data_IF_599694106447
#
_entry.id   IF_599694106447
#
_cell.length_a   1.000
_cell.length_b   1.000
_cell.length_c   1.000
_cell.angle_alpha   90.00
_cell.angle_beta   90.00
_cell.angle_gamma   90.00
#
_symmetry.space_group_name_H-M   'P 1'
#
loop_
_entity.id
_entity.type
_entity.pdbx_description
1 polymer ?
#
# COMPACT_ATOMS: atom_id res chain seq x y z
N UNK A 1 -14.75 -7.30 -0.84
CA UNK A 1 -14.94 -8.35 0.06
C UNK A 1 -13.12 -8.67 0.66
N UNK A 2 -12.60 -9.08 -0.32
CA UNK A 2 -10.91 -9.72 -0.45
C UNK A 2 -10.10 -8.93 0.33
N UNK A 3 -10.46 -7.53 0.34
CA UNK A 3 -9.01 -6.73 0.92
C UNK A 3 -9.61 -6.97 2.21
N UNK A 4 -10.91 -6.24 2.80
CA UNK A 4 -11.09 -6.81 4.56
C UNK A 4 -10.75 -7.45 4.88
N UNK A 5 -11.02 -8.78 4.57
CA UNK A 5 -10.84 -10.36 4.74
C UNK A 5 -9.40 -10.93 5.18
N UNK A 6 -8.13 -10.22 4.34
CA UNK A 6 -7.66 -10.28 4.69
C UNK A 6 -6.56 -9.10 5.42
N UNK A 7 -7.28 -8.26 5.48
CA UNK A 7 -7.09 -6.99 6.66
C UNK A 7 -7.14 -7.66 7.73
N UNK A 8 -8.70 -8.21 7.76
CA UNK A 8 -9.40 -8.89 9.20
C UNK A 8 -8.15 -10.14 9.90
N UNK A 9 -7.90 -10.50 9.06
CA UNK A 9 -6.72 -11.92 9.27
C UNK A 9 -5.88 -11.53 9.63
N UNK A 10 -4.89 -9.82 9.05
CA UNK A 10 -3.70 -9.33 9.43
C UNK A 10 -3.95 -8.93 10.88
N UNK A 11 -5.05 -8.42 11.34
CA UNK A 11 -5.02 -7.73 12.27
C UNK A 11 -5.40 -8.75 13.66
N UNK A 12 -5.95 -9.89 13.40
CA UNK A 12 -5.96 -10.70 14.50
C UNK A 12 -4.86 -11.49 14.68
N UNK A 13 -3.55 -11.67 13.68
CA UNK A 13 -2.16 -12.21 13.95
C UNK A 13 -1.64 -11.10 14.53
N UNK A 14 -1.64 -9.98 14.56
CA UNK A 14 -1.13 -8.93 15.04
C UNK A 14 -1.36 -8.97 16.51
N UNK A 15 -3.03 -9.13 16.72
CA UNK A 15 -3.67 -9.07 18.24
C UNK A 15 -2.97 -10.19 19.06
N UNK A 16 -3.37 -11.67 18.20
CA UNK A 16 -3.04 -13.00 19.01
C UNK A 16 -2.04 -13.92 18.67
N UNK A 17 -1.34 -13.52 17.76
CA UNK A 17 -0.63 -14.49 17.50
C UNK A 17 1.24 -14.32 17.92
N UNK A 18 1.39 -13.15 18.76
CA UNK A 18 2.52 -12.42 19.22
C UNK A 18 3.53 -12.17 18.02
N UNK A 19 4.86 -12.23 18.85
CA UNK A 19 5.86 -11.65 18.10
C UNK A 19 6.82 -12.78 16.99
N UNK A 20 6.35 -13.71 16.86
CA UNK A 20 7.40 -14.72 16.06
C UNK A 20 7.29 -13.79 14.85
N UNK A 21 8.63 -14.15 14.44
CA UNK A 21 9.13 -13.80 13.14
C UNK A 21 8.26 -14.35 12.14
N UNK A 22 8.05 -15.69 11.49
CA UNK A 22 6.60 -15.87 10.96
C UNK A 22 5.64 -14.92 10.78
N UNK A 23 5.07 -14.99 11.43
CA UNK A 23 3.75 -14.26 12.04
C UNK A 23 3.91 -12.64 11.49
N UNK A 24 5.16 -11.66 12.05
CA UNK A 24 5.62 -10.79 10.94
C UNK A 24 5.36 -11.04 9.66
N UNK A 25 5.67 -11.76 9.11
CA UNK A 25 6.17 -11.77 7.87
C UNK A 25 4.78 -12.07 7.32
N UNK A 26 4.05 -12.76 8.23
CA UNK A 26 2.82 -13.33 7.25
C UNK A 26 1.58 -12.09 7.50
N UNK A 27 1.85 -11.70 8.63
CA UNK A 27 0.92 -10.09 9.13
C UNK A 27 1.46 -9.14 8.11
N UNK A 28 2.42 -8.72 7.75
CA UNK A 28 2.93 -7.87 6.65
C UNK A 28 2.12 -8.39 5.26
N UNK A 29 2.39 -9.36 4.54
CA UNK A 29 2.11 -10.44 3.26
C UNK A 29 0.46 -10.53 3.49
N UNK A 30 -0.47 -10.46 4.61
CA UNK A 30 -1.44 -10.27 4.40
C UNK A 30 -2.42 -8.58 4.32
N UNK A 31 -1.47 -8.05 4.58
CA UNK A 31 -1.52 -6.41 5.01
C UNK A 31 -1.41 -5.99 4.08
N UNK A 32 -0.17 -6.47 3.09
CA UNK A 32 -0.19 -5.71 2.06
C UNK A 32 -0.95 -6.34 0.58
N UNK A 33 -1.40 -7.64 0.86
CA UNK A 33 -2.54 -8.36 -0.19
C UNK A 33 -3.58 -7.52 0.45
N UNK A 34 -3.67 -6.73 1.60
CA UNK A 34 -5.35 -6.06 2.02
C UNK A 34 -4.91 -4.53 1.13
N UNK A 35 -3.87 -3.80 1.58
CA UNK A 35 -3.57 -2.72 1.01
C UNK A 35 -3.50 -2.44 -0.87
N UNK A 36 -3.10 -3.69 -1.27
CA UNK A 36 -3.47 -3.83 -2.75
C UNK A 36 -4.92 -3.39 -3.32
N UNK A 37 -5.71 -3.13 -2.74
CA UNK A 37 -7.44 -3.16 -2.63
C UNK A 37 -8.13 -2.56 -1.79
N UNK A 38 -7.49 -2.16 -1.13
CA UNK A 38 -8.32 -1.17 -0.01
C UNK A 38 -8.01 0.28 -0.29
N UNK A 39 -7.52 0.90 -1.37
CA UNK A 39 -7.65 2.25 -1.89
C UNK A 39 -9.56 2.09 -2.67
N UNK A 40 -9.43 0.62 -2.83
CA UNK A 40 -10.81 0.70 -3.82
C UNK A 40 -11.89 0.44 -2.90
N UNK A 41 -12.02 0.60 -1.51
CA UNK A 41 -12.90 0.33 -0.92
C UNK A 41 -13.92 1.64 -0.74
N UNK A 42 -13.40 3.03 -1.02
CA UNK A 42 -14.16 4.14 -1.62
C UNK A 42 -15.40 4.35 -2.35
N UNK A 43 -15.48 2.97 -3.29
CA UNK A 43 -16.25 2.98 -3.93
C UNK A 43 -17.54 2.19 -3.10
N UNK A 44 -17.76 1.10 -2.55
CA UNK A 44 -18.62 0.76 -1.57
C UNK A 44 -19.21 1.57 -0.02
N UNK A 45 -17.74 2.44 0.03
CA UNK A 45 -18.08 3.11 1.21
C UNK A 45 -18.29 4.84 0.57
N UNK A 46 -18.69 5.06 -0.35
CA UNK A 46 -19.74 6.18 -0.99
C UNK A 46 -18.51 7.64 -1.07
N UNK A 47 -17.42 7.06 -0.89
CA UNK A 47 -16.38 8.42 -0.79
C UNK A 47 -15.88 9.16 -1.69
N UNK A 48 -16.46 8.45 -3.32
CA UNK A 48 -15.95 9.30 -4.61
C UNK A 48 -14.65 7.90 -4.69
N UNK A 49 -14.88 7.26 -5.65
CA UNK A 49 -13.73 6.64 -6.57
C UNK A 49 -12.25 7.33 -6.48
N UNK A 50 -11.10 6.87 -6.18
CA UNK A 50 -9.98 7.53 -5.72
C UNK A 50 -9.83 8.81 -4.63
N UNK A 51 -10.60 7.86 -3.51
CA UNK A 51 -10.60 9.10 -2.12
C UNK A 51 -9.41 9.38 -1.50
N UNK A 52 -9.22 10.72 -1.33
CA UNK A 52 -7.83 11.54 -0.58
C UNK A 52 -7.84 10.00 0.67
N UNK A 53 -8.72 9.87 1.05
CA UNK A 53 -8.39 9.59 2.63
C UNK A 53 -7.76 7.93 2.65
N UNK A 54 -8.07 7.06 1.58
CA UNK A 54 -7.82 5.84 1.15
C UNK A 54 -6.30 6.17 0.05
N UNK A 55 -6.69 6.73 -1.11
CA UNK A 55 -5.47 6.92 -1.51
C UNK A 55 -4.33 7.98 -0.56
N UNK A 56 -4.25 7.47 0.13
CA UNK A 56 -3.09 8.65 1.27
C UNK A 56 -2.14 7.42 1.93
N UNK A 57 -0.88 8.09 2.81
CA UNK A 57 -0.81 7.64 3.80
C UNK A 57 -1.33 6.88 4.76
N UNK A 58 -2.81 8.16 5.06
CA UNK A 58 -3.54 8.07 6.20
C UNK A 58 -3.88 6.82 6.86
N UNK A 59 -4.13 5.41 5.94
CA UNK A 59 -4.47 4.27 6.23
C UNK A 59 -2.84 3.50 7.11
N UNK A 60 -2.06 3.48 7.02
CA UNK A 60 -0.64 3.26 7.66
C UNK A 60 -0.85 4.05 9.14
N UNK A 61 -0.75 5.24 9.11
CA UNK A 61 -1.18 6.36 10.19
C UNK A 61 -1.89 5.29 11.37
N UNK A 62 -3.09 5.27 10.78
CA UNK A 62 -4.34 4.99 11.63
C UNK A 62 -3.43 3.49 12.08
N UNK A 63 -3.45 2.67 11.43
CA UNK A 63 -2.46 1.23 11.73
C UNK A 63 -1.58 1.43 12.52
N UNK A 64 -1.08 2.42 12.75
CA UNK A 64 0.03 3.20 14.38
C UNK A 64 -0.56 3.51 15.07
N UNK A 65 -1.58 3.36 15.43
CA UNK A 65 -2.00 4.22 16.86
C UNK A 65 -1.88 3.24 17.58
N UNK A 66 -2.03 2.25 17.10
CA UNK A 66 -1.51 1.06 18.64
C UNK A 66 -0.35 -0.12 17.90
N UNK A 67 0.66 0.48 19.06
CA UNK A 67 1.87 -0.45 18.63
C UNK A 67 1.82 -2.24 18.73
N UNK A 68 0.67 -2.17 18.79
CA UNK A 68 0.37 -4.33 18.12
C UNK A 68 0.47 -4.11 16.73
N UNK A 69 0.16 -3.19 16.23
CA UNK A 69 -0.30 -3.36 14.58
C UNK A 69 0.87 -2.83 13.78
N UNK A 70 1.75 -2.88 14.13
CA UNK A 70 3.33 -1.93 13.56
C UNK A 70 3.43 -3.16 12.18
N UNK A 71 2.96 -3.96 12.11
CA UNK A 71 3.34 -5.45 10.90
C UNK A 71 2.32 -4.97 10.14
N UNK A 72 1.14 -4.45 10.47
CA UNK A 72 -0.13 -4.58 9.57
C UNK A 72 0.21 -2.64 9.14
N UNK A 73 0.69 -1.84 10.18
CA UNK A 73 0.86 -0.99 9.24
C UNK A 73 2.13 -1.11 8.11
N UNK A 74 3.10 -1.80 8.37
CA UNK A 74 3.99 -2.31 7.52
C UNK A 74 3.70 -2.43 5.73
N UNK A 75 2.79 -3.40 5.68
CA UNK A 75 2.05 -4.29 4.88
C UNK A 75 1.25 -3.22 4.22
N UNK A 76 0.00 -2.54 4.85
CA UNK A 76 -0.94 -1.83 4.24
C UNK A 76 0.14 -0.68 3.22
N UNK A 77 1.01 -0.47 4.23
CA UNK A 77 2.19 1.18 3.42
C UNK A 77 2.81 0.37 1.98
N UNK A 78 2.88 -1.39 2.07
CA UNK A 78 3.44 -1.73 0.48
C UNK A 78 2.31 -1.85 -0.13
N UNK A 79 1.53 -2.26 0.03
CA UNK A 79 0.37 -2.50 -0.68
C UNK A 79 -0.52 -1.18 -1.23
N UNK A 80 -0.09 -0.56 -0.26
CA UNK A 80 -1.28 0.92 -0.77
C UNK A 80 -0.25 2.20 -1.60
N UNK A 81 1.33 1.76 -1.43
CA UNK A 81 2.26 2.10 -2.32
C UNK A 81 2.18 1.23 -3.40
N UNK A 82 2.26 -0.04 -3.76
CA UNK A 82 2.09 -0.96 -5.04
C UNK A 82 0.57 0.06 -6.03
N UNK A 83 -0.17 0.00 -5.18
CA UNK A 83 -1.53 0.20 -5.71
C UNK A 83 -1.41 1.59 -6.47
N UNK A 84 -1.05 2.53 -5.94
CA UNK A 84 -0.40 4.22 -6.04
C UNK A 84 0.28 4.26 -6.79
N UNK A 85 1.90 3.11 -7.22
CA UNK A 85 2.39 2.86 -8.64
C UNK A 85 1.81 2.82 -9.47
N UNK A 86 0.71 2.24 -9.66
CA UNK A 86 0.30 1.66 -10.26
C UNK A 86 -1.04 2.62 -11.12
N UNK A 87 -1.71 3.36 -9.96
CA UNK A 87 -2.40 4.59 -10.54
C UNK A 87 -1.83 5.62 -11.07
N UNK A 88 0.03 6.01 -10.91
CA UNK A 88 0.53 7.09 -11.72
C UNK A 88 0.58 6.70 -13.45
N UNK A 89 -0.10 6.12 -13.54
CA UNK A 89 0.05 5.14 -14.97
C UNK A 89 -1.59 4.94 -15.48
N UNK A 90 -1.98 5.68 -15.68
CA UNK A 90 -3.77 5.36 -15.49
C UNK A 90 -4.06 5.55 -17.62
N UNK A 91 -4.74 4.64 -17.86
CA UNK A 91 -4.92 5.03 -19.61
C UNK A 91 -5.72 6.80 -19.67
N UNK A 92 -6.19 7.01 -18.54
CA UNK A 92 -6.28 8.53 -18.89
C UNK A 92 -6.83 9.10 -17.34
N UNK A 93 -6.26 10.35 -17.03
CA UNK A 93 -6.41 11.19 -15.73
C UNK A 93 -7.32 12.36 -15.83
N UNK A 94 -8.78 11.95 -16.20
CA UNK A 94 -9.83 12.76 -16.07
C UNK A 94 -10.95 12.44 -15.65
N UNK A 95 -11.64 13.49 -14.42
CA UNK A 95 -12.99 13.20 -14.11
C UNK A 95 -12.42 11.85 -13.11
N UNK A 96 -13.15 10.74 -13.14
CA UNK A 96 -12.93 9.78 -12.20
C UNK A 96 -11.59 9.37 -11.85
N UNK A 97 -10.86 9.52 -12.87
CA UNK A 97 -9.81 9.27 -12.18
C UNK A 97 -8.73 10.05 -11.43
N UNK A 98 -9.00 11.39 -11.18
CA UNK A 98 -8.32 12.48 -10.40
C UNK A 98 -8.44 12.04 -8.64
N UNK A 99 -7.75 12.50 -7.56
CA UNK A 99 -7.78 12.11 -6.59
C UNK A 99 -8.97 13.25 -5.93
N UNK A 100 -10.30 13.01 -5.06
CA UNK A 100 -11.06 13.54 -4.57
C UNK A 100 -11.15 13.36 -2.84
N UNK A 101 -10.98 14.97 -2.71
CA UNK A 101 -10.95 15.89 -1.37
C UNK A 101 -12.25 14.94 -0.74
N UNK A 102 -12.71 14.95 0.88
CA UNK A 102 -13.35 14.59 1.38
C UNK A 102 -14.21 16.52 1.38
N UNK A 103 -15.71 16.66 1.11
CA UNK A 103 -16.06 17.81 0.83
C UNK A 103 -15.78 18.74 0.04
N UNK A 104 -14.86 18.59 -1.22
CA UNK A 104 -14.45 19.41 -1.84
C UNK A 104 -14.43 18.71 -3.34
N UNK A 105 -14.50 17.63 -3.24
CA UNK A 105 -14.38 17.00 -5.11
C UNK A 105 -13.05 16.76 -5.56
N UNK A 106 -13.19 16.47 -7.30
CA UNK A 106 -11.95 16.75 -7.32
C UNK A 106 -11.23 17.45 -7.18
N UNK A 107 -9.65 17.51 -7.16
CA UNK A 107 -8.50 18.25 -6.82
C UNK A 107 -7.75 18.64 -8.54
N UNK A 108 -8.55 18.12 -9.41
CA UNK A 108 -7.48 18.19 -11.06
C UNK A 108 -6.13 17.10 -11.27
N UNK A 109 -6.25 17.16 -13.02
CA UNK A 109 -5.40 16.20 -12.84
C UNK A 109 -3.94 16.35 -12.09
N UNK A 110 -3.13 17.68 -12.26
CA UNK A 110 -1.95 18.03 -12.55
C UNK A 110 -2.16 17.31 -10.68
N UNK A 111 -2.33 18.45 -9.59
CA UNK A 111 -2.42 17.80 -7.95
C UNK A 111 -2.68 16.21 -7.52
N UNK A 112 -3.34 15.58 -9.09
CA UNK A 112 -3.63 14.01 -8.38
C UNK A 112 -2.46 13.43 -9.06
N UNK A 113 -1.96 13.81 -9.75
CA UNK A 113 -0.71 13.10 -10.19
C UNK A 113 0.38 13.48 -9.13
N UNK A 114 0.39 14.57 -8.52
CA UNK A 114 1.60 14.81 -7.22
C UNK A 114 1.17 14.04 -6.05
N UNK A 115 -0.21 14.20 -5.63
CA UNK A 115 -0.84 13.64 -4.37
C UNK A 115 -0.05 12.02 -4.60
N UNK A 116 -0.53 11.41 -5.43
CA UNK A 116 -0.44 10.08 -5.58
C UNK A 116 0.72 9.63 -5.62
N UNK A 117 1.93 10.13 -6.31
CA UNK A 117 3.45 10.06 -6.18
C UNK A 117 3.94 10.61 -4.85
N UNK A 118 3.53 11.77 -4.46
CA UNK A 118 4.11 11.48 -2.83
C UNK A 118 3.72 10.40 -2.12
N UNK A 119 2.03 10.33 -1.95
CA UNK A 119 1.56 9.57 -1.16
C UNK A 119 1.79 7.94 -1.55
N UNK A 120 2.05 7.52 -2.68
CA UNK A 120 3.23 6.05 -2.86
C UNK A 120 4.62 6.09 -2.59
N UNK A 121 5.40 7.02 -2.62
CA UNK A 121 6.46 7.41 -2.00
C UNK A 121 6.64 6.72 -0.44
N UNK A 122 5.70 8.31 0.44
CA UNK A 122 5.47 7.88 1.46
C UNK A 122 5.26 6.60 2.44
N UNK A 123 3.92 5.75 1.62
CA UNK A 123 3.90 4.65 1.70
C UNK A 123 4.76 3.33 1.34
N UNK A 124 5.10 3.36 0.70
CA UNK A 124 6.84 2.79 0.55
C UNK A 124 7.69 2.66 1.40
N UNK A 125 8.18 4.02 1.92
CA UNK A 125 9.30 4.23 2.61
C UNK A 125 8.61 4.14 4.19
N UNK A 126 7.49 4.49 4.40
CA UNK A 126 7.07 4.47 5.83
C UNK A 126 7.06 2.60 6.12
N UNK A 127 6.33 2.22 5.16
CA UNK A 127 6.31 0.87 5.12
C UNK A 127 7.70 -0.20 5.96
N UNK A 128 8.50 0.21 4.53
CA UNK A 128 10.26 0.01 5.27
C UNK A 128 10.60 0.17 6.67
N UNK A 129 10.50 1.65 6.78
CA UNK A 129 10.85 2.46 8.18
C UNK A 129 10.46 1.54 9.33
N UNK A 130 8.92 1.34 9.69
CA UNK A 130 8.17 0.88 10.34
C UNK A 130 8.75 -0.94 10.33
N UNK A 131 8.59 -1.46 9.51
CA UNK A 131 9.04 -3.09 9.73
C UNK A 131 11.00 -2.79 9.99
N UNK A 132 11.89 -1.80 9.37
CA UNK A 132 13.10 -1.99 9.67
C UNK A 132 13.33 -1.80 11.36
N UNK A 133 12.10 -0.98 11.99
CA UNK A 133 11.77 -0.91 12.95
C UNK A 133 11.43 -2.05 14.54
N UNK A 134 10.52 -2.82 14.02
CA UNK A 134 10.06 -4.29 14.22
C UNK A 134 10.37 -5.50 13.93
N UNK A 135 11.36 -5.27 13.57
CA UNK A 135 11.92 -6.92 12.81
C UNK A 135 13.51 -7.15 12.60
N UNK A 136 14.12 -8.38 12.85
CA UNK A 136 15.51 -8.67 12.49
C UNK A 136 15.33 -8.36 11.14
N UNK A 137 16.61 -8.15 10.79
CA UNK A 137 17.06 -8.46 8.88
C UNK A 137 16.98 -9.65 8.09
N UNK A 138 16.60 -10.76 8.81
CA UNK A 138 16.15 -11.88 7.87
C UNK A 138 14.63 -11.86 7.78
N UNK A 139 14.33 -11.38 8.72
CA UNK A 139 12.66 -11.57 8.61
C UNK A 139 12.42 -10.31 7.80
N UNK A 140 12.97 -8.72 7.72
CA UNK A 140 13.25 -8.09 6.76
C UNK A 140 12.47 -8.42 5.42
N UNK A 141 14.03 -9.19 5.08
CA UNK A 141 14.41 -9.98 3.67
C UNK A 141 12.61 -10.64 3.14
N UNK A 142 12.85 -11.69 4.51
CA UNK A 142 11.72 -12.55 3.83
C UNK A 142 10.39 -12.05 3.82
N UNK A 143 9.79 -11.02 4.24
CA UNK A 143 8.75 -10.27 4.38
C UNK A 143 8.89 -9.35 2.84
N UNK A 144 10.08 -8.53 2.80
CA UNK A 144 10.12 -7.92 1.29
C UNK A 144 10.05 -9.16 -0.14
N UNK A 145 10.72 -10.71 0.28
CA UNK A 145 10.39 -11.14 -0.36
C UNK A 145 8.64 -11.69 -0.42
N UNK A 146 8.26 -11.94 0.26
CA UNK A 146 6.86 -12.05 0.21
C UNK A 146 6.01 -11.17 -0.31
N UNK A 147 6.56 -9.73 -0.34
CA UNK A 147 6.05 -8.25 -1.25
C UNK A 147 6.51 -8.62 -2.75
N UNK A 148 7.82 -8.68 -2.87
CA UNK A 148 7.76 -9.07 -4.22
C UNK A 148 6.84 -9.63 -5.26
N UNK A 149 6.49 -10.97 -4.58
CA UNK A 149 6.31 -12.14 -5.39
C UNK A 149 4.64 -11.43 -5.55
N UNK A 150 4.15 -11.01 -4.09
CA UNK A 150 2.68 -10.79 -4.54
C UNK A 150 2.38 -8.98 -5.40
N UNK A 151 3.55 -8.44 -5.11
CA UNK A 151 3.32 -7.05 -5.96
C UNK A 151 3.71 -7.23 -7.41
N UNK A 152 4.50 -8.19 -7.47
CA UNK A 152 4.60 -8.26 -9.06
C UNK A 152 3.30 -9.27 -9.59
N UNK A 153 3.20 -10.16 -8.68
CA UNK A 153 1.29 -10.80 -9.40
C UNK A 153 0.27 -9.74 -9.27
N UNK A 154 0.35 -8.95 -8.59
CA UNK A 154 -0.73 -7.39 -8.28
C UNK A 154 -0.11 -6.82 -9.82
N UNK A 155 0.64 -6.66 -9.84
CA UNK A 155 1.14 -5.44 -10.68
C UNK A 155 0.88 -5.69 -12.42
N UNK A 156 1.26 -6.93 -12.21
CA UNK A 156 1.05 -7.61 -14.06
C UNK A 156 -0.48 -8.13 -14.35
N UNK A 157 -0.87 -7.50 -13.28
CA UNK A 157 -2.82 -7.79 -13.18
C UNK A 157 -3.56 -6.51 -13.13
N UNK A 158 -2.73 -5.45 -13.12
CA UNK A 158 -3.61 -3.99 -12.75
C UNK A 158 -3.02 -2.97 -13.81
N UNK A 159 -3.90 -2.26 -14.39
CA UNK A 159 -3.78 -1.41 -15.14
C UNK A 159 -3.30 -0.24 -14.69
N UNK A 160 -2.11 0.08 -16.05
CA UNK A 160 -0.54 0.62 -15.65
C UNK A 160 0.19 0.16 -14.37
N UNK A 161 0.15 -1.07 -14.12
CA UNK A 161 0.94 -1.93 -13.35
C UNK A 161 2.39 -2.19 -14.34
N UNK A 162 2.25 -2.39 -15.42
CA UNK A 162 3.61 -2.25 -16.31
C UNK A 162 4.18 -1.20 -16.02
N UNK A 163 3.90 -0.27 -15.83
CA UNK A 163 4.32 1.06 -16.34
C UNK A 163 5.13 1.47 -14.54
N UNK A 164 4.17 0.57 -13.40
CA UNK A 164 4.82 0.97 -12.47
C UNK A 164 5.78 -0.06 -12.10
N UNK A 165 5.51 -0.95 -12.13
CA UNK A 165 6.67 -2.33 -12.44
C UNK A 165 8.03 -1.72 -13.04
N UNK A 166 8.27 -1.47 -14.30
CA UNK A 166 9.71 -0.68 -15.00
C UNK A 166 9.98 0.23 -14.11
N UNK A 167 9.21 1.39 -13.43
CA UNK A 167 9.40 2.47 -12.69
C UNK A 167 10.20 1.69 -11.73
N UNK A 168 10.00 0.86 -10.79
CA UNK A 168 10.06 -0.05 -9.37
C UNK A 168 11.58 -0.40 -9.90
N UNK A 169 11.59 -1.00 -11.07
CA UNK A 169 12.77 -1.79 -11.29
C UNK A 169 14.19 -0.75 -11.36
N UNK A 170 13.92 0.09 -12.30
CA UNK A 170 14.66 1.45 -12.16
C UNK A 170 15.08 1.90 -10.87
N UNK A 171 13.91 2.25 -10.22
CA UNK A 171 14.28 2.21 -9.02
C UNK A 171 15.39 1.86 -8.37
N UNK A 172 14.69 0.54 -8.24
CA UNK A 172 15.69 -0.31 -7.73
C UNK A 172 17.43 -0.59 -7.96
N UNK A 173 17.52 -0.92 -9.16
CA UNK A 173 18.62 -0.60 -9.96
C UNK A 173 19.57 0.66 -9.12
N UNK A 174 19.20 1.78 -9.70
CA UNK A 174 19.83 2.87 -9.59
C UNK A 174 19.89 2.90 -8.16
N UNK A 175 19.14 2.44 -6.82
CA UNK A 175 19.75 2.54 -5.56
C UNK A 175 21.24 1.67 -5.70
N UNK A 176 21.20 0.66 -6.40
CA UNK A 176 22.48 -0.98 -6.35
C UNK A 176 23.43 -0.23 -7.21
N UNK A 177 23.40 0.88 -8.00
CA UNK A 177 24.63 0.91 -8.68
C UNK A 177 25.28 2.05 -8.14
#
# INVERSE_FOLDING_TARGET
MAASLFLLLAVILAFTAGTGSWIIVATVVLATAAGTRLPDLDAPLRLGHRSALLHSILPLLVALLDPRTGAVAAGLGFGIGLHLAADLFPRTMRGFATIKLPLWGSIGMFPSYLWIALNGAANIVGGFVVLERIAARQVVAGALAGIGVLGTAYLMRTDGGWGAMALMLLIGWLIFR
#
